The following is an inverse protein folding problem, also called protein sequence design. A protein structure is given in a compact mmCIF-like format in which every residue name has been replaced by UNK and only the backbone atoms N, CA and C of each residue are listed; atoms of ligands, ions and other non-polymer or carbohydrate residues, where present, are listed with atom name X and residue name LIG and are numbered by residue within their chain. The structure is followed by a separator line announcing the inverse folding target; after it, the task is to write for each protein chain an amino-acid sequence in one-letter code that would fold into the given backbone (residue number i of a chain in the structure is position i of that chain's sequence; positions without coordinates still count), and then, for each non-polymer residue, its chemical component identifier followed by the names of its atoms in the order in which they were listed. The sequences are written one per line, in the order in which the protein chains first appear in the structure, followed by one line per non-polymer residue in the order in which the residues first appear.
data_IF_946007088024
#
_entry.id   IF_946007088024
#
_cell.length_a   1.000
_cell.length_b   1.000
_cell.length_c   1.000
_cell.angle_alpha   90.00
_cell.angle_beta   90.00
_cell.angle_gamma   90.00
#
_symmetry.space_group_name_H-M   'P 1'
#
loop_
_entity.id
_entity.type
_entity.pdbx_description
1 polymer ?
#
# COMPACT_ATOMS: atom_id res chain seq x y z
N UNK A 1 25.86 3.14 -11.38
CA UNK A 1 25.21 3.36 -10.37
C UNK A 1 24.21 2.04 -10.18
N UNK A 2 23.99 1.74 -9.11
CA UNK A 2 22.95 0.77 -9.00
C UNK A 2 21.93 1.01 -8.94
N UNK A 3 20.35 0.51 -9.63
CA UNK A 3 19.49 1.05 -9.53
C UNK A 3 18.83 0.42 -8.63
N UNK A 4 17.78 0.30 -7.87
CA UNK A 4 17.16 -0.44 -6.91
C UNK A 4 15.64 -0.51 -6.77
N UNK A 5 14.97 -0.91 -6.88
CA UNK A 5 13.50 -1.09 -6.56
C UNK A 5 12.73 -0.45 -5.35
N UNK A 6 12.21 1.00 -5.18
CA UNK A 6 11.91 1.31 -3.63
C UNK A 6 10.90 0.18 -3.07
N UNK A 7 10.36 -0.76 -3.67
CA UNK A 7 9.48 -1.30 -3.11
C UNK A 7 10.30 -2.44 -2.29
N UNK A 8 10.92 -3.38 -3.07
CA UNK A 8 11.84 -4.27 -2.47
C UNK A 8 13.35 -4.48 -2.02
N UNK A 9 14.05 -3.27 -2.73
CA UNK A 9 15.25 -2.79 -2.62
C UNK A 9 16.32 -3.82 -3.70
N UNK A 10 15.62 -4.88 -3.88
CA UNK A 10 16.38 -5.21 -5.05
C UNK A 10 17.23 -4.85 -6.06
N UNK A 11 18.46 -5.11 -6.30
CA UNK A 11 18.87 -4.48 -8.06
C UNK A 11 17.97 -4.80 -8.96
N UNK A 12 17.69 -3.87 -10.00
CA UNK A 12 16.99 -3.41 -11.45
C UNK A 12 18.22 -3.42 -11.82
N UNK A 13 18.26 -4.91 -13.24
CA UNK A 13 19.05 -5.06 -13.97
C UNK A 13 18.09 -4.10 -15.32
N UNK A 14 19.05 -2.84 -15.77
CA UNK A 14 18.20 -2.11 -17.22
C UNK A 14 18.66 -2.70 -18.04
N UNK A 15 19.23 -3.85 -18.53
CA UNK A 15 19.58 -4.28 -19.54
C UNK A 15 18.03 -5.28 -19.43
N UNK A 16 17.80 -5.52 -18.78
CA UNK A 16 16.16 -6.36 -19.17
C UNK A 16 15.07 -5.62 -19.52
N UNK A 17 14.71 -6.14 -20.83
CA UNK A 17 13.25 -5.38 -21.55
C UNK A 17 12.36 -5.31 -20.46
N UNK A 18 11.40 -4.35 -20.77
CA UNK A 18 10.09 -4.08 -19.77
C UNK A 18 9.27 -5.27 -20.33
N UNK A 19 8.48 -5.91 -19.97
CA UNK A 19 7.94 -6.87 -19.94
C UNK A 19 6.98 -6.10 -21.41
N UNK A 20 5.87 -7.14 -22.09
CA UNK A 20 5.08 -6.37 -22.98
C UNK A 20 3.37 -6.18 -22.05
N UNK A 21 2.85 -5.73 -22.72
CA UNK A 21 1.45 -5.22 -21.98
C UNK A 21 0.79 -6.44 -21.82
N UNK A 22 0.80 -7.30 -23.02
CA UNK A 22 0.10 -8.80 -23.16
C UNK A 22 0.54 -9.86 -21.61
N UNK A 23 1.82 -10.07 -21.32
CA UNK A 23 2.17 -11.04 -20.49
C UNK A 23 1.97 -9.75 -18.98
N UNK A 24 2.18 -8.74 -19.13
CA UNK A 24 1.71 -7.95 -17.82
C UNK A 24 0.22 -8.19 -17.69
N UNK A 25 -0.50 -8.14 -18.20
CA UNK A 25 -2.28 -8.36 -18.29
C UNK A 25 -2.38 -10.03 -17.64
N UNK A 26 -1.68 -10.47 -19.05
CA UNK A 26 -1.69 -12.37 -18.33
C UNK A 26 -1.35 -11.92 -16.79
N UNK A 27 -0.57 -11.47 -15.96
CA UNK A 27 0.05 -12.03 -15.05
C UNK A 27 -0.91 -11.31 -13.85
N UNK A 28 -1.36 -9.82 -13.83
CA UNK A 28 -2.53 -9.20 -13.43
C UNK A 28 -3.68 -9.64 -13.12
N UNK A 29 -4.24 -10.16 -14.42
CA UNK A 29 -5.79 -10.13 -14.59
C UNK A 29 -6.61 -9.12 -15.02
N UNK A 30 -7.77 -9.39 -14.03
CA UNK A 30 -8.65 -8.27 -15.17
C UNK A 30 -8.98 -7.37 -13.37
N UNK A 31 -9.41 -6.22 -13.31
CA UNK A 31 -9.47 -5.47 -12.38
C UNK A 31 -11.40 -6.13 -12.07
N UNK A 32 -11.60 -5.93 -10.48
CA UNK A 32 -12.75 -6.82 -10.02
C UNK A 32 -13.37 -6.11 -9.17
N UNK A 33 -12.61 -5.54 -8.24
CA UNK A 33 -13.69 -4.48 -7.04
C UNK A 33 -12.57 -3.54 -6.30
N UNK A 34 -13.16 -2.19 -6.38
CA UNK A 34 -12.67 -1.17 -5.81
C UNK A 34 -12.50 -1.29 -3.87
N UNK A 35 -11.63 -1.82 -3.26
CA UNK A 35 -11.96 -1.76 -2.14
C UNK A 35 -11.98 -0.69 -0.88
N UNK A 36 -11.52 -0.23 -1.63
CA UNK A 36 -11.53 1.84 -0.76
C UNK A 36 -10.03 2.24 -0.65
N UNK A 37 -10.35 3.49 -0.06
CA UNK A 37 -8.90 4.42 0.34
C UNK A 37 -7.88 4.14 1.27
N UNK A 38 -7.04 3.94 0.65
CA UNK A 38 -5.81 3.62 1.71
C UNK A 38 -4.75 4.78 2.01
N UNK A 39 -3.66 4.26 3.26
CA UNK A 39 -2.58 5.29 2.96
C UNK A 39 -1.58 4.21 3.32
N UNK A 40 -0.69 3.71 2.10
CA UNK A 40 0.53 2.55 2.29
C UNK A 40 1.63 3.46 3.10
N UNK A 41 2.57 2.72 3.85
CA UNK A 41 3.96 3.11 4.35
C UNK A 41 4.70 2.73 3.16
N UNK A 42 5.42 3.79 2.34
CA UNK A 42 6.31 3.71 1.47
C UNK A 42 6.97 5.64 1.84
N UNK A 43 8.27 5.26 1.27
CA UNK A 43 9.39 6.47 1.10
C UNK A 43 9.18 6.96 -0.25
N UNK A 44 9.33 8.67 -0.45
CA UNK A 44 9.62 9.12 -1.58
C UNK A 44 8.35 8.73 -2.52
N UNK A 45 7.83 7.59 -2.64
CA UNK A 45 6.27 7.46 -3.52
C UNK A 45 5.13 8.16 -2.72
N UNK A 46 4.29 8.38 -3.60
CA UNK A 46 2.38 8.80 -3.48
C UNK A 46 1.50 7.53 -2.11
N UNK A 47 1.76 8.63 -1.16
CA UNK A 47 1.23 7.93 0.10
C UNK A 47 -0.19 7.29 0.00
N UNK A 48 -0.86 8.25 -0.14
CA UNK A 48 -2.25 7.99 -0.78
C UNK A 48 -2.93 7.68 -1.60
N UNK A 49 -4.34 6.71 -1.94
CA UNK A 49 -4.42 6.28 -2.99
C UNK A 49 -5.68 5.46 -2.45
N UNK A 50 -6.09 4.59 -4.11
CA UNK A 50 -6.79 3.73 -3.51
C UNK A 50 -6.51 2.73 -4.03
N UNK A 51 -6.93 0.86 -2.86
CA UNK A 51 -7.01 -0.31 -3.28
C UNK A 51 -8.22 -1.00 -4.20
N UNK A 52 -7.80 -1.94 -4.92
CA UNK A 52 -8.60 -2.27 -5.54
C UNK A 52 -8.06 -3.75 -5.82
N UNK A 53 -9.24 -4.63 -5.77
CA UNK A 53 -9.11 -6.38 -6.10
C UNK A 53 -8.98 -6.28 -7.75
N UNK A 54 -7.95 -6.77 -7.60
CA UNK A 54 -7.67 -7.91 -9.06
C UNK A 54 -7.73 -9.47 -8.63
N UNK A 55 -8.06 -10.26 -10.03
CA UNK A 55 -8.50 -11.69 -10.27
C UNK A 55 -6.98 -12.30 -9.64
N UNK A 56 -5.99 -11.41 -9.74
CA UNK A 56 -4.47 -12.31 -9.28
C UNK A 56 -3.88 -11.48 -8.50
N UNK A 57 -4.06 -10.28 -8.00
CA UNK A 57 -3.53 -9.71 -6.99
C UNK A 57 -4.44 -8.62 -6.59
N UNK A 58 -3.14 -7.38 -6.24
CA UNK A 58 -3.93 -6.24 -5.25
C UNK A 58 -3.14 -5.05 -5.85
N UNK A 59 -4.62 -4.13 -6.44
CA UNK A 59 -3.68 -3.04 -6.82
C UNK A 59 -4.04 -1.94 -6.64
N UNK A 60 -2.88 -0.94 -6.08
CA UNK A 60 -2.98 0.27 -5.23
C UNK A 60 -2.32 1.47 -6.11
N UNK A 61 -3.50 2.15 -6.53
CA UNK A 61 -3.58 2.99 -7.53
C UNK A 61 -3.26 4.44 -6.85
N UNK A 62 -2.44 5.51 -6.84
CA UNK A 62 -2.05 6.88 -6.23
C UNK A 62 -2.87 7.54 -6.80
N UNK A 63 -3.33 8.83 -5.61
CA UNK A 63 -4.46 9.72 -5.74
C UNK A 63 -3.52 11.12 -5.62
N UNK A 64 -2.80 10.95 -4.86
CA UNK A 64 -1.75 12.68 -4.85
C UNK A 64 -1.81 12.94 -6.01
N UNK A 65 -2.70 14.10 -5.85
CA UNK A 65 -1.70 15.52 -6.28
C UNK A 65 -1.15 16.48 -5.52
N UNK A 66 0.13 15.73 -5.94
CA UNK A 66 0.94 17.19 -4.94
C UNK A 66 1.30 18.20 -5.59
N UNK A 67 0.07 19.06 -4.56
CA UNK A 67 0.22 20.20 -4.91
C UNK A 67 1.77 20.66 -4.34
N UNK A 68 2.56 21.30 -5.44
CA UNK A 68 4.11 21.90 -5.19
C UNK A 68 3.93 22.86 -4.19
N UNK A 69 3.83 22.40 -2.65
CA UNK A 69 4.04 23.32 -1.92
C UNK A 69 5.83 24.22 -2.08
N UNK A 70 5.55 25.53 -2.98
CA UNK A 70 6.67 25.89 -2.65
C UNK A 70 7.75 25.81 -1.28
N UNK A 71 8.44 25.22 -1.10
CA UNK A 71 9.76 25.14 -0.10
C UNK A 71 9.58 26.24 1.11
N UNK A 72 9.28 27.64 0.38
CA UNK A 72 9.85 28.41 1.36
C UNK A 72 7.92 29.44 1.61
N UNK A 73 7.18 27.89 2.17
CA UNK A 73 5.98 28.38 3.27
C UNK A 73 5.77 27.30 4.13
N UNK A 74 6.45 26.56 4.25
CA UNK A 74 5.50 25.45 5.75
C UNK A 74 6.87 24.28 6.00
N UNK A 75 7.62 24.78 6.62
CA UNK A 75 8.62 24.22 7.53
C UNK A 75 7.64 24.27 8.65
N UNK A 76 7.08 23.56 9.36
CA UNK A 76 6.75 23.68 11.11
C UNK A 76 7.78 22.35 11.75
N UNK A 77 8.39 23.22 12.73
CA UNK A 77 9.21 22.51 13.23
C UNK A 77 8.26 21.08 14.26
N UNK A 78 8.90 20.03 14.15
CA UNK A 78 8.50 19.23 14.63
C UNK A 78 7.96 19.28 15.89
N UNK A 79 7.18 19.10 16.56
CA UNK A 79 6.38 18.59 17.95
C UNK A 79 6.95 18.02 18.74
N UNK A 80 7.77 18.75 20.14
CA UNK A 80 8.63 17.92 20.96
C UNK A 80 7.07 16.97 21.96
N UNK A 81 6.87 15.42 21.37
CA UNK A 81 6.61 14.66 22.32
C UNK A 81 7.52 13.86 22.86
N UNK A 82 7.29 14.37 24.46
CA UNK A 82 8.31 14.04 25.44
C UNK A 82 8.84 12.64 26.16
N UNK A 83 9.95 12.65 26.22
CA UNK A 83 10.97 11.76 26.76
C UNK A 83 10.35 10.37 27.67
N UNK A 84 9.01 10.48 28.11
CA UNK A 84 8.38 9.43 28.92
C UNK A 84 8.12 8.34 27.99
N UNK A 85 8.22 8.19 26.58
CA UNK A 85 7.91 7.02 25.90
C UNK A 85 9.25 6.19 25.78
N UNK A 86 10.14 6.49 25.68
CA UNK A 86 11.25 5.73 25.68
C UNK A 86 11.60 4.27 26.35
N UNK A 87 10.64 4.60 27.56
CA UNK A 87 10.90 3.37 28.41
C UNK A 87 9.84 2.26 28.33
N UNK A 88 8.89 3.03 28.13
CA UNK A 88 7.63 1.72 27.36
C UNK A 88 8.27 0.86 26.22
N UNK A 89 8.77 1.90 24.93
CA UNK A 89 9.36 1.15 23.83
C UNK A 89 10.29 -0.67 24.17
N UNK A 90 11.14 -0.38 25.44
CA UNK A 90 12.22 -1.09 25.44
C UNK A 90 11.39 -2.51 26.27
N UNK A 91 10.39 -2.34 26.54
CA UNK A 91 9.61 -3.18 27.82
C UNK A 91 8.54 -4.20 26.77
N UNK A 92 8.35 -3.40 25.55
CA UNK A 92 7.27 -3.69 24.41
C UNK A 92 7.73 -3.79 23.03
N UNK A 93 8.74 -4.67 22.62
CA UNK A 93 8.99 -3.99 20.96
C UNK A 93 7.80 -4.15 20.01
N UNK A 94 6.46 -4.72 20.35
CA UNK A 94 5.43 -4.81 19.35
C UNK A 94 4.67 -3.31 19.85
N UNK A 95 4.47 -2.53 21.27
CA UNK A 95 4.15 -1.44 21.05
C UNK A 95 4.84 -0.32 20.68
N UNK A 96 6.38 -0.37 20.78
CA UNK A 96 7.21 0.39 19.92
C UNK A 96 6.83 0.41 18.37
N UNK A 97 6.64 -0.53 17.69
CA UNK A 97 6.62 -0.87 16.12
C UNK A 97 5.07 -0.57 16.14
N UNK A 98 3.86 -0.27 17.12
CA UNK A 98 2.87 0.51 16.66
C UNK A 98 3.03 1.75 16.38
N UNK A 99 3.80 2.59 17.97
CA UNK A 99 4.09 3.72 17.98
C UNK A 99 4.42 4.30 16.77
N UNK A 100 5.22 3.61 16.22
CA UNK A 100 6.23 4.38 15.32
C UNK A 100 5.69 4.34 13.94
N UNK A 101 4.34 3.54 13.93
CA UNK A 101 3.39 3.27 12.62
C UNK A 101 2.48 4.39 12.36
N UNK A 102 2.26 4.50 13.88
CA UNK A 102 0.97 5.56 14.10
C UNK A 102 1.71 6.79 14.50
N UNK A 103 3.09 7.29 14.45
CA UNK A 103 3.57 8.55 14.15
C UNK A 103 3.96 8.68 12.72
N UNK A 104 4.07 7.68 12.05
CA UNK A 104 4.57 8.01 10.64
C UNK A 104 3.86 8.18 9.90
N UNK A 105 2.36 7.66 9.98
CA UNK A 105 0.92 8.02 9.77
C UNK A 105 0.45 9.33 10.05
N UNK A 106 0.48 9.94 11.02
CA UNK A 106 0.21 10.75 12.05
C UNK A 106 1.02 12.33 11.41
N UNK A 107 2.64 12.27 11.22
CA UNK A 107 3.40 13.51 10.57
C UNK A 107 2.50 13.91 9.48
N UNK A 108 2.06 13.25 8.59
CA UNK A 108 1.25 13.60 7.13
C UNK A 108 -0.17 14.04 7.77
N UNK A 109 -0.58 15.49 7.91
CA UNK A 109 -1.67 15.82 8.11
C UNK A 109 -1.92 16.57 6.93
N UNK A 110 -2.47 15.49 6.17
CA UNK A 110 -3.11 16.39 4.50
C UNK A 110 -4.27 16.22 4.79
N UNK A 111 -4.69 17.78 4.38
CA UNK A 111 -6.16 18.14 4.21
C UNK A 111 -6.94 17.24 3.19
N UNK A 112 -8.02 16.88 3.33
CA UNK A 112 -9.00 15.77 3.03
C UNK A 112 -9.72 15.88 1.37
N UNK A 113 -8.72 16.46 0.67
CA UNK A 113 -9.50 16.33 -0.52
C UNK A 113 -8.63 15.18 -1.20
N UNK A 114 -9.35 14.25 -1.10
CA UNK A 114 -8.94 13.11 -1.95
C UNK A 114 -9.81 13.87 -3.25
N UNK A 115 -9.08 13.02 -4.83
CA UNK A 115 -10.12 13.44 -6.09
C UNK A 115 -10.77 12.22 -5.99
N UNK A 116 -12.10 12.43 -6.51
CA UNK A 116 -12.74 11.49 -6.85
C UNK A 116 -11.51 9.51 -7.44
N UNK A 117 -12.08 8.59 -7.66
CA UNK A 117 -11.57 7.62 -7.85
C UNK A 117 -11.80 7.79 -9.40
N UNK A 118 -10.85 7.60 -10.36
CA UNK A 118 -11.04 7.61 -11.88
C UNK A 118 -11.79 6.78 -12.19
N UNK A 119 -12.92 6.60 -12.77
CA UNK A 119 -14.05 6.01 -13.51
C UNK A 119 -12.91 4.68 -14.08
N UNK A 120 -12.62 3.68 -14.23
CA UNK A 120 -12.26 1.84 -14.27
C UNK A 120 -13.06 1.51 -14.99
N UNK A 121 -13.26 1.02 -16.18
CA UNK A 121 -13.72 0.00 -16.71
C UNK A 121 -13.19 -1.25 -16.60
N UNK A 122 -13.67 -2.36 -15.61
CA UNK A 122 -13.14 -3.17 -15.28
C UNK A 122 -13.27 -4.68 -16.64
N UNK A 123 -13.38 -3.97 -17.30
CA UNK A 123 -13.96 -5.47 -18.76
C UNK A 123 -12.83 -4.60 -19.76
N UNK A 124 -11.98 -3.35 -19.87
CA UNK A 124 -10.95 -3.40 -20.59
C UNK A 124 -9.58 -3.89 -19.86
N UNK A 125 -9.71 -4.84 -21.20
CA UNK A 125 -8.35 -5.81 -21.22
C UNK A 125 -6.84 -4.97 -21.41
N UNK A 126 -5.91 -5.05 -20.84
CA UNK A 126 -4.84 -4.69 -20.66
C UNK A 126 -4.88 -3.50 -19.31
N UNK A 127 -6.19 -2.59 -19.02
CA UNK A 127 -5.97 -1.39 -18.23
C UNK A 127 -4.78 -1.41 -16.85
N UNK A 128 -4.65 -2.34 -16.40
CA UNK A 128 -3.92 -2.81 -15.16
C UNK A 128 -2.82 -2.28 -15.50
N UNK A 129 -2.57 -3.14 -16.58
CA UNK A 129 -0.84 -3.13 -17.03
C UNK A 129 -0.32 -1.65 -17.74
N UNK A 130 -1.48 -1.14 -18.45
CA UNK A 130 -1.63 0.41 -18.88
C UNK A 130 -1.18 1.36 -17.77
N UNK A 131 -2.11 0.88 -16.35
CA UNK A 131 -1.95 1.92 -15.18
C UNK A 131 -0.43 1.52 -14.70
N UNK A 132 0.47 0.80 -14.55
CA UNK A 132 1.78 0.33 -14.11
C UNK A 132 2.33 0.59 -14.75
N UNK A 133 2.40 0.67 -16.27
CA UNK A 133 3.59 1.35 -17.12
C UNK A 133 3.59 2.99 -17.18
N UNK A 134 2.37 3.75 -16.94
CA UNK A 134 1.82 4.80 -17.54
C UNK A 134 2.42 5.88 -15.66
N UNK A 135 1.99 5.37 -14.76
CA UNK A 135 1.87 5.89 -13.24
C UNK A 135 2.95 5.67 -12.23
N UNK A 136 3.69 6.21 -12.44
CA UNK A 136 4.39 6.12 -11.10
C UNK A 136 4.19 6.23 -9.78
N UNK A 137 4.65 5.15 -8.99
CA UNK A 137 4.00 4.97 -7.80
C UNK A 137 2.65 3.89 -8.17
N UNK A 138 2.24 3.57 -8.78
CA UNK A 138 1.75 2.05 -9.12
C UNK A 138 2.01 1.23 -8.60
N UNK A 139 1.22 0.52 -7.32
CA UNK A 139 1.69 -0.92 -7.13
C UNK A 139 0.84 -2.35 -7.34
N UNK A 140 1.67 -3.28 -7.91
CA UNK A 140 0.48 -4.13 -7.72
C UNK A 140 0.96 -5.61 -6.83
N UNK A 141 0.17 -6.42 -6.22
CA UNK A 141 0.65 -7.37 -4.98
C UNK A 141 0.22 -8.63 -5.49
N UNK A 142 0.38 -9.39 -6.18
CA UNK A 142 0.12 -10.27 -6.43
C UNK A 142 -0.23 -11.34 -5.37
N UNK A 143 -1.09 -12.10 -5.44
CA UNK A 143 -2.00 -13.06 -4.22
C UNK A 143 -1.14 -13.85 -4.05
N UNK A 144 -0.41 -14.71 -4.55
CA UNK A 144 0.40 -15.46 -4.37
C UNK A 144 2.10 -14.82 -3.89
N UNK A 145 2.06 -13.90 -3.69
CA UNK A 145 3.42 -13.59 -2.98
C UNK A 145 3.10 -12.98 -1.55
N UNK A 146 1.38 -12.71 -1.38
CA UNK A 146 1.13 -12.88 -0.07
C UNK A 146 1.06 -14.31 0.84
N UNK A 147 1.96 -14.09 2.14
CA UNK A 147 1.67 -15.22 2.59
C UNK A 147 1.03 -15.29 3.88
N UNK A 148 0.52 -14.31 4.37
CA UNK A 148 -0.25 -14.10 5.78
C UNK A 148 -0.78 -12.76 5.59
N UNK A 149 -1.25 -11.97 6.54
CA UNK A 149 -1.93 -10.73 6.98
C UNK A 149 -2.03 -10.86 7.87
N UNK A 150 -2.33 -9.52 8.16
CA UNK A 150 -2.47 -9.03 9.27
C UNK A 150 -3.18 -8.01 9.64
N UNK A 151 -4.43 -7.80 10.16
CA UNK A 151 -5.53 -6.39 10.55
C UNK A 151 -5.64 -6.30 12.04
N UNK A 152 -5.45 -4.98 12.51
CA UNK A 152 -5.31 -4.22 13.68
C UNK A 152 -6.15 -3.29 13.36
N UNK A 153 -7.28 -2.83 14.14
CA UNK A 153 -8.39 -2.07 13.43
C UNK A 153 -8.13 -1.40 12.15
N UNK A 154 -7.67 0.23 11.93
CA UNK A 154 -7.44 0.93 10.39
C UNK A 154 -5.85 0.04 9.53
N UNK A 155 -5.24 -1.21 10.63
CA UNK A 155 -4.17 -0.85 10.11
C UNK A 155 -3.85 -1.93 9.23
N UNK A 156 -3.47 -3.08 8.67
CA UNK A 156 -3.35 -3.72 7.38
C UNK A 156 -1.81 -3.71 7.03
N UNK A 157 -1.21 -5.54 7.22
CA UNK A 157 0.17 -5.83 7.24
C UNK A 157 -0.35 -6.76 6.20
N UNK A 158 0.56 -6.56 4.91
CA UNK A 158 0.33 -7.88 4.31
C UNK A 158 1.88 -8.49 3.91
N UNK A 159 2.33 -9.54 4.62
CA UNK A 159 3.50 -10.37 4.69
C UNK A 159 3.77 -10.84 3.19
N UNK A 160 5.03 -11.14 2.80
CA UNK A 160 5.22 -11.28 1.26
C UNK A 160 6.27 -12.04 1.63
N UNK A 161 6.26 -13.67 0.44
CA UNK A 161 7.01 -14.32 0.53
C UNK A 161 8.44 -13.54 -0.18
N UNK A 162 10.39 -13.35 0.19
CA UNK A 162 10.90 -13.19 -0.38
C UNK A 162 11.08 -11.56 -0.80
N UNK A 163 10.07 -10.46 -0.05
CA UNK A 163 10.07 -9.18 -0.40
C UNK A 163 9.53 -9.02 0.66
N UNK A 164 9.70 -7.33 0.72
CA UNK A 164 9.12 -6.48 1.70
C UNK A 164 8.14 -6.61 1.97
N UNK A 165 7.40 -6.50 3.31
CA UNK A 165 6.29 -6.42 3.92
C UNK A 165 5.47 -4.81 3.45
N UNK A 166 4.23 -5.29 2.52
CA UNK A 166 3.51 -4.11 2.89
C UNK A 166 2.48 -3.64 3.88
N UNK A 167 2.91 -2.37 4.20
CA UNK A 167 1.75 -1.71 5.50
C UNK A 167 0.87 -0.60 4.86
N UNK A 168 -0.66 -0.68 5.12
CA UNK A 168 -1.28 0.46 5.11
C UNK A 168 -2.34 0.64 6.00
N UNK A 169 -3.24 1.78 5.88
CA UNK A 169 -4.10 2.51 6.99
C UNK A 169 -5.21 2.55 6.06
N UNK A 170 -6.15 2.00 6.47
CA UNK A 170 -7.57 2.59 5.98
C UNK A 170 -8.28 3.71 6.43
N UNK A 171 -8.90 4.35 5.24
CA UNK A 171 -8.72 6.17 5.42
C UNK A 171 -10.57 6.04 5.46
N UNK A 172 -11.42 5.11 4.68
CA UNK A 172 -12.92 5.55 5.05
C UNK A 172 -13.65 4.29 5.70
N UNK A 173 -14.45 3.95 5.66
CA UNK A 173 -15.43 2.90 5.82
C UNK A 173 -14.68 1.29 6.15
N UNK A 174 -14.08 1.57 7.93
CA UNK A 174 -13.59 0.75 7.86
C UNK A 174 -14.11 -1.02 7.58
N UNK A 175 -15.43 -1.24 8.34
CA UNK A 175 -16.16 -2.50 8.16
C UNK A 175 -16.47 -3.11 6.76
N UNK A 176 -16.94 -2.05 5.85
CA UNK A 176 -16.92 -2.20 4.34
C UNK A 176 -16.04 -2.82 3.77
N UNK A 177 -14.44 -1.76 4.05
CA UNK A 177 -12.97 -1.84 3.41
C UNK A 177 -12.61 -3.49 3.98
N UNK A 178 -12.90 -3.75 5.77
CA UNK A 178 -12.67 -5.47 5.89
C UNK A 178 -13.58 -6.41 5.39
N UNK A 179 -14.69 -6.43 5.50
CA UNK A 179 -15.51 -7.14 4.19
C UNK A 179 -14.86 -7.87 3.32
N UNK A 180 -14.60 -6.54 2.40
CA UNK A 180 -14.54 -6.88 0.95
C UNK A 180 -12.87 -7.19 1.40
N UNK A 181 -11.97 -6.52 1.49
CA UNK A 181 -10.32 -7.64 1.26
C UNK A 181 -10.14 -8.64 2.00
N UNK A 182 -11.12 -9.03 3.04
CA UNK A 182 -10.79 -10.56 3.48
C UNK A 182 -11.70 -11.31 1.92
N UNK A 183 -12.69 -10.73 1.56
CA UNK A 183 -13.11 -11.83 0.76
C UNK A 183 -12.03 -11.94 -0.68
N UNK A 184 -11.13 -11.21 -0.78
CA UNK A 184 -10.56 -10.71 -2.20
C UNK A 184 -9.38 -11.60 -1.56
N UNK A 185 -8.81 -11.81 -0.43
CA UNK A 185 -7.26 -12.48 0.42
C UNK A 185 -8.28 -14.16 0.42
N UNK A 186 -9.55 -14.34 0.76
CA UNK A 186 -10.01 -15.85 0.98
C UNK A 186 -9.20 -16.19 -0.06
N UNK A 187 -9.89 -16.00 -1.43
CA UNK A 187 -9.95 -16.60 -2.67
C UNK A 187 -8.68 -17.35 -2.90
N UNK A 188 -7.48 -16.86 -2.68
CA UNK A 188 -5.99 -17.50 -2.72
C UNK A 188 -5.27 -18.33 -1.70
N UNK A 189 -5.78 -18.49 -0.85
CA UNK A 189 -5.08 -19.11 0.15
C UNK A 189 -6.66 -19.31 0.74
N UNK A 190 -6.94 -21.10 0.58
CA UNK A 190 -7.50 -22.10 1.10
C UNK A 190 -7.24 -22.86 2.57
N UNK A 191 -5.73 -22.28 2.60
CA UNK A 191 -5.20 -23.02 4.09
C UNK A 191 -4.19 -21.49 5.24
N UNK A 192 -4.83 -20.39 4.80
CA UNK A 192 -4.32 -18.88 5.47
C UNK A 192 -5.23 -19.04 6.89
N UNK A 193 -4.24 -19.50 7.62
CA UNK A 193 -4.97 -18.99 9.05
C UNK A 193 -4.93 -17.91 9.46
N UNK A 194 -6.25 -16.93 9.22
CA UNK A 194 -6.18 -16.22 10.18
C UNK A 194 -5.47 -15.90 11.49
N UNK A 195 -4.45 -15.14 11.62
CA UNK A 195 -3.51 -14.91 12.94
C UNK A 195 -4.85 -14.02 13.75
N UNK A 196 -5.57 -14.67 14.03
CA UNK A 196 -7.06 -13.59 15.38
C UNK A 196 -5.84 -13.61 16.87
N UNK A 197 -5.50 -12.89 17.13
CA UNK A 197 -5.02 -13.00 18.01
C UNK A 197 -6.16 -11.93 19.34
N UNK A 198 -6.01 -13.34 20.20
CA UNK A 198 -6.66 -12.36 21.15
C UNK A 198 -6.32 -10.72 22.55
#
# INVERSE_FOLDING_TARGET
MQYRCALCAEGVDISDADPSLEVLTERMGFLDDRLGSVQMLRNELPQTGHLYSATKGLLFLPQETRDVVDEATCWKPQSTTGHWWSTVKSMMPQAALIDWLAHRFHENNWNESLLPPPDLDPHAPQLLARLLMQHPGVLFIEHTSIQQFRNRKRNWTLYRHGTRTVHFRVLGDRHDFHTRIEAALRFTHTNSTTVEML
#
